data_IF_402502841470
#
_entry.id   IF_402502841470
#
_cell.length_a   1.000
_cell.length_b   1.000
_cell.length_c   1.000
_cell.angle_alpha   90.00
_cell.angle_beta   90.00
_cell.angle_gamma   90.00
#
_symmetry.space_group_name_H-M   'P 1'
#
loop_
_entity.id
_entity.type
_entity.pdbx_description
1 polymer ?
#
# COMPACT_ATOMS: atom_id res chain seq x y z
N UNK A 1 4.63 -2.25 -39.49
CA UNK A 1 4.82 -2.36 -41.09
C UNK A 1 3.64 -3.73 -41.54
N UNK A 2 3.52 -3.94 -42.19
CA UNK A 2 2.74 -5.61 -42.34
C UNK A 2 2.89 -5.65 -43.63
N UNK A 3 3.59 -6.36 -44.06
CA UNK A 3 3.65 -7.51 -45.30
C UNK A 3 3.10 -8.39 -45.09
N UNK A 4 1.98 -8.58 -45.86
CA UNK A 4 1.47 -10.10 -46.68
C UNK A 4 1.97 -10.42 -48.13
N UNK A 5 2.84 -11.83 -48.16
CA UNK A 5 2.90 -12.22 -49.08
C UNK A 5 1.56 -13.78 -49.11
N UNK A 6 1.15 -14.33 -49.94
CA UNK A 6 -0.23 -14.88 -50.54
C UNK A 6 0.97 -16.41 -50.47
N UNK A 7 0.43 -17.45 -50.18
CA UNK A 7 0.52 -19.09 -50.84
C UNK A 7 -0.80 -19.43 -50.94
N UNK A 8 -0.80 -20.29 -52.09
CA UNK A 8 -2.11 -20.98 -51.86
C UNK A 8 -1.98 -22.30 -51.76
N UNK A 9 -3.25 -23.31 -51.18
CA UNK A 9 -3.45 -24.43 -51.72
C UNK A 9 -2.54 -25.91 -50.75
N UNK A 10 -2.81 -26.94 -50.75
CA UNK A 10 -4.01 -27.74 -51.23
C UNK A 10 -4.00 -29.05 -49.54
N UNK A 11 -4.91 -29.16 -49.23
CA UNK A 11 -5.63 -30.89 -48.21
C UNK A 11 -4.74 -31.56 -47.63
N UNK A 12 -5.55 -31.16 -46.25
CA UNK A 12 -5.52 -32.55 -45.11
C UNK A 12 -5.02 -32.46 -44.08
N UNK A 13 -6.29 -32.57 -43.20
CA UNK A 13 -6.22 -32.56 -41.55
C UNK A 13 -6.01 -31.64 -40.54
N UNK A 14 -7.05 -30.91 -40.27
CA UNK A 14 -7.01 -29.56 -39.69
C UNK A 14 -6.98 -30.21 -38.27
N UNK A 15 -5.42 -29.88 -37.74
CA UNK A 15 -5.44 -29.36 -36.38
C UNK A 15 -5.45 -27.70 -36.36
N UNK A 16 -6.26 -27.25 -35.84
CA UNK A 16 -6.26 -25.57 -35.40
C UNK A 16 -5.22 -25.23 -34.14
N UNK A 17 -3.85 -24.88 -34.95
CA UNK A 17 -3.04 -24.57 -33.76
C UNK A 17 -2.94 -22.60 -33.97
N UNK A 18 -3.92 -21.96 -33.45
CA UNK A 18 -3.90 -20.92 -33.28
C UNK A 18 -2.50 -20.12 -32.78
N UNK A 19 -1.38 -19.62 -33.42
CA UNK A 19 -0.52 -19.49 -33.17
C UNK A 19 -0.40 -17.69 -32.72
N UNK A 20 -0.93 -17.39 -31.47
CA UNK A 20 -0.59 -15.87 -31.22
C UNK A 20 0.93 -15.51 -30.97
N UNK A 21 1.73 -14.51 -32.10
CA UNK A 21 2.81 -14.38 -31.53
C UNK A 21 2.65 -13.03 -30.89
N UNK A 22 3.15 -13.15 -29.57
CA UNK A 22 3.37 -12.17 -28.59
C UNK A 22 4.58 -12.45 -28.27
N UNK A 23 5.83 -11.30 -28.68
CA UNK A 23 6.73 -11.09 -28.81
C UNK A 23 8.28 -12.01 -27.79
N UNK A 24 7.79 -12.02 -26.45
CA UNK A 24 8.82 -12.50 -26.04
C UNK A 24 8.36 -14.03 -25.38
N UNK A 25 7.41 -14.76 -25.97
CA UNK A 25 6.70 -16.10 -24.91
C UNK A 25 6.04 -16.72 -25.98
N UNK A 26 6.26 -18.57 -25.88
CA UNK A 26 5.47 -19.51 -26.39
C UNK A 26 4.71 -20.12 -25.05
N UNK A 27 3.74 -20.44 -25.20
CA UNK A 27 2.62 -20.98 -24.58
C UNK A 27 2.29 -22.09 -25.42
N UNK A 28 2.99 -23.49 -24.58
CA UNK A 28 2.86 -24.88 -24.76
C UNK A 28 1.56 -25.04 -23.67
N UNK A 29 0.45 -25.57 -24.64
CA UNK A 29 -0.87 -26.18 -23.83
C UNK A 29 -0.39 -27.71 -24.27
N UNK A 30 -0.38 -28.74 -23.48
CA UNK A 30 0.07 -30.20 -23.35
C UNK A 30 -1.46 -30.78 -22.58
N UNK A 31 -2.02 -31.53 -23.44
CA UNK A 31 -3.45 -32.57 -22.98
C UNK A 31 -2.53 -34.21 -22.43
N UNK A 32 -2.76 -33.95 -21.27
CA UNK A 32 -3.04 -35.32 -20.29
C UNK A 32 -4.37 -36.01 -20.06
N UNK A 33 -4.99 -37.48 -20.82
CA UNK A 33 -5.61 -37.85 -20.22
C UNK A 33 -6.18 -37.84 -18.78
N UNK A 34 -7.40 -37.63 -18.44
CA UNK A 34 -8.23 -37.71 -17.35
C UNK A 34 -7.29 -37.35 -15.81
N UNK A 35 -7.57 -36.47 -15.23
CA UNK A 35 -7.06 -35.50 -14.10
C UNK A 35 -6.46 -34.56 -13.95
N UNK A 36 -7.01 -33.33 -13.80
CA UNK A 36 -6.09 -32.42 -13.24
C UNK A 36 -5.63 -31.42 -15.05
N UNK A 37 -5.70 -30.37 -14.83
CA UNK A 37 -5.28 -29.41 -15.60
C UNK A 37 -4.18 -28.55 -14.89
N UNK A 38 -2.91 -28.45 -15.57
CA UNK A 38 -2.19 -28.04 -14.96
C UNK A 38 -1.07 -26.86 -16.56
N UNK A 39 -1.68 -25.87 -16.24
CA UNK A 39 -1.07 -24.82 -17.47
C UNK A 39 0.53 -24.23 -16.39
N UNK A 40 1.71 -24.73 -17.13
CA UNK A 40 3.28 -24.16 -17.19
C UNK A 40 3.36 -23.14 -17.84
N UNK A 41 3.51 -22.08 -17.65
CA UNK A 41 4.45 -20.51 -18.06
C UNK A 41 6.15 -20.86 -18.31
N UNK A 42 6.65 -21.06 -19.31
CA UNK A 42 8.22 -21.51 -19.41
C UNK A 42 9.04 -20.44 -20.03
N UNK A 43 9.93 -19.55 -18.87
CA UNK A 43 10.97 -18.38 -19.35
C UNK A 43 12.09 -19.43 -20.07
N UNK A 44 12.10 -18.69 -21.62
CA UNK A 44 13.08 -19.45 -22.63
C UNK A 44 14.40 -19.03 -22.25
N UNK A 45 14.63 -17.81 -21.26
CA UNK A 45 16.33 -17.42 -20.99
C UNK A 45 16.84 -18.16 -19.70
N UNK A 46 15.66 -18.63 -19.30
CA UNK A 46 16.71 -19.55 -17.84
C UNK A 46 15.85 -21.19 -17.27
N UNK A 47 14.94 -21.45 -18.68
CA UNK A 47 14.16 -23.20 -18.32
C UNK A 47 13.36 -23.46 -17.29
N UNK A 48 13.25 -21.99 -16.19
CA UNK A 48 12.18 -22.20 -14.89
C UNK A 48 11.13 -22.24 -15.33
N UNK A 49 10.67 -23.28 -14.60
CA UNK A 49 8.83 -22.99 -14.68
C UNK A 49 8.30 -22.21 -13.86
N UNK A 50 7.81 -21.46 -14.08
CA UNK A 50 7.02 -20.18 -13.55
C UNK A 50 5.67 -20.99 -12.37
N UNK A 51 5.86 -21.56 -11.49
CA UNK A 51 5.30 -22.18 -10.21
C UNK A 51 4.74 -20.58 -9.69
N UNK A 52 3.41 -20.16 -9.69
CA UNK A 52 3.34 -19.11 -8.61
C UNK A 52 4.25 -17.89 -8.17
N UNK A 53 3.87 -17.20 -9.16
CA UNK A 53 4.07 -15.20 -8.40
C UNK A 53 5.97 -15.27 -7.74
N UNK A 54 6.24 -15.43 -9.03
CA UNK A 54 8.05 -15.30 -8.77
C UNK A 54 8.05 -13.99 -8.41
N UNK A 55 8.03 -12.88 -7.24
CA UNK A 55 8.47 -11.98 -6.85
C UNK A 55 9.73 -12.28 -7.01
N UNK A 56 10.65 -11.16 -8.36
CA UNK A 56 12.56 -11.66 -7.94
C UNK A 56 13.01 -10.98 -6.99
N UNK A 57 13.79 -11.91 -6.04
CA UNK A 57 14.20 -11.62 -4.93
C UNK A 57 15.24 -10.13 -5.00
N UNK A 58 14.48 -9.18 -4.34
CA UNK A 58 15.80 -8.07 -4.75
C UNK A 58 16.97 -8.32 -4.24
N UNK A 59 17.90 -8.13 -5.41
CA UNK A 59 18.87 -7.97 -5.41
C UNK A 59 19.58 -6.67 -5.09
N UNK A 60 19.73 -6.30 -3.90
CA UNK A 60 20.69 -5.06 -3.95
C UNK A 60 21.90 -4.74 -4.22
N UNK A 61 22.45 -4.07 -4.86
CA UNK A 61 23.77 -3.98 -5.14
C UNK A 61 24.46 -3.50 -3.85
N UNK A 62 26.01 -4.12 -3.83
CA UNK A 62 26.51 -3.71 -2.35
C UNK A 62 26.86 -2.47 -2.27
N UNK A 63 26.43 -1.51 -3.01
CA UNK A 63 26.56 -0.23 -2.88
C UNK A 63 25.46 0.43 -2.16
N UNK A 64 23.85 0.05 -2.28
CA UNK A 64 22.96 0.16 -2.03
C UNK A 64 22.80 -0.09 -0.67
N UNK A 65 23.70 -1.65 -0.16
CA UNK A 65 23.37 -2.09 0.66
C UNK A 65 24.11 -1.70 1.57
N UNK A 66 25.20 -1.31 1.65
CA UNK A 66 25.86 -0.01 2.29
C UNK A 66 25.50 0.97 2.76
N UNK A 67 25.39 1.61 1.59
CA UNK A 67 24.35 3.00 2.14
C UNK A 67 22.44 2.67 3.10
N UNK A 68 21.99 1.84 2.39
CA UNK A 68 20.67 1.59 3.50
C UNK A 68 21.36 1.11 4.96
N UNK A 69 22.89 0.09 5.24
CA UNK A 69 23.32 0.14 6.23
C UNK A 69 23.99 1.12 6.96
N UNK A 70 24.31 2.05 5.96
CA UNK A 70 24.51 3.29 6.99
C UNK A 70 23.49 4.45 7.87
N UNK A 71 22.20 4.13 7.18
CA UNK A 71 21.41 4.87 7.52
C UNK A 71 21.49 4.69 9.25
N UNK A 72 21.17 5.60 10.17
CA UNK A 72 21.24 5.71 11.15
C UNK A 72 19.68 6.16 11.37
N UNK A 73 18.83 5.41 12.42
CA UNK A 73 17.52 5.32 12.51
C UNK A 73 17.62 6.93 13.38
N UNK A 74 16.63 7.54 13.60
CA UNK A 74 16.94 9.21 14.60
C UNK A 74 15.14 9.31 14.49
N UNK A 75 14.63 8.27 15.75
CA UNK A 75 13.19 8.12 16.29
C UNK A 75 13.27 9.17 17.15
N UNK A 76 14.05 9.95 17.83
CA UNK A 76 14.16 11.06 18.35
C UNK A 76 14.57 12.45 17.84
N UNK A 77 14.36 12.19 16.94
CA UNK A 77 14.49 13.80 15.99
C UNK A 77 13.53 15.01 16.94
N UNK A 78 14.23 15.89 17.13
CA UNK A 78 13.67 17.09 17.73
C UNK A 78 13.15 17.80 16.72
N UNK A 79 11.50 18.38 17.25
CA UNK A 79 10.69 18.90 16.44
C UNK A 79 11.83 20.07 15.56
N UNK A 80 10.80 20.49 14.40
CA UNK A 80 11.22 21.38 13.34
C UNK A 80 10.23 22.41 13.26
N UNK A 81 10.92 23.71 13.32
CA UNK A 81 9.99 25.07 13.27
C UNK A 81 10.12 25.33 11.70
N UNK A 82 9.23 25.57 11.20
CA UNK A 82 8.90 25.52 10.17
C UNK A 82 9.24 27.31 9.58
N UNK A 83 9.28 28.22 10.81
CA UNK A 83 9.82 29.31 10.98
C UNK A 83 11.04 29.57 10.66
N UNK A 84 12.06 28.92 10.69
CA UNK A 84 13.62 28.67 11.10
C UNK A 84 14.04 28.86 9.93
N UNK A 85 13.21 28.76 8.57
CA UNK A 85 13.33 29.16 6.92
C UNK A 85 14.65 28.16 5.77
N UNK A 86 14.22 26.84 6.62
CA UNK A 86 15.20 25.79 5.88
C UNK A 86 14.00 25.34 5.06
N UNK A 87 13.22 25.42 4.93
CA UNK A 87 11.73 24.61 4.88
C UNK A 87 11.09 25.87 4.57
N UNK A 88 10.66 25.80 3.12
CA UNK A 88 9.50 26.84 2.36
C UNK A 88 7.77 26.01 2.11
N UNK A 89 6.89 26.25 2.19
CA UNK A 89 5.56 25.90 1.31
C UNK A 89 5.81 26.58 -0.03
N UNK A 90 5.84 25.43 -0.91
CA UNK A 90 5.96 26.19 -2.21
C UNK A 90 5.06 26.76 -3.18
N UNK A 91 3.84 27.35 -2.71
CA UNK A 91 2.66 27.41 -2.75
C UNK A 91 2.72 28.62 -1.41
N UNK A 92 1.99 30.32 -2.18
CA UNK A 92 2.50 31.19 -1.07
C UNK A 92 1.62 30.63 -0.21
N UNK A 93 2.08 30.49 0.82
CA UNK A 93 1.06 30.46 2.54
C UNK A 93 1.60 31.97 2.59
N UNK A 94 -0.05 32.99 2.34
CA UNK A 94 -0.11 33.77 2.98
C UNK A 94 0.36 33.99 4.46
N UNK A 95 1.63 34.39 4.97
CA UNK A 95 2.34 34.67 6.05
C UNK A 95 0.30 34.97 7.10
N UNK A 96 0.20 33.59 7.65
CA UNK A 96 -0.93 33.91 8.71
C UNK A 96 -0.96 35.17 9.72
N UNK A 97 -1.97 36.57 9.42
CA UNK A 97 -1.70 37.34 10.21
C UNK A 97 -1.76 36.76 11.82
N UNK A 98 -1.71 38.21 12.52
CA UNK A 98 -1.55 37.23 14.10
C UNK A 98 -2.41 36.84 14.75
N UNK A 99 -4.06 37.40 13.87
CA UNK A 99 -5.03 37.10 14.66
C UNK A 99 -5.82 35.87 13.97
N UNK A 100 -5.49 34.53 12.54
CA UNK A 100 -5.86 33.40 12.36
C UNK A 100 -6.23 33.05 13.36
N UNK A 101 -7.70 32.29 13.82
CA UNK A 101 -7.52 31.14 14.75
C UNK A 101 -7.22 30.12 14.61
N UNK A 102 -6.38 29.42 13.52
CA UNK A 102 -5.50 28.68 13.15
C UNK A 102 -4.11 28.25 13.60
N UNK A 103 -3.57 29.10 15.22
CA UNK A 103 -2.88 29.70 15.66
C UNK A 103 -2.39 28.28 16.08
N UNK A 104 -1.20 27.72 15.56
CA UNK A 104 0.48 26.89 15.67
C UNK A 104 0.56 26.04 17.47
N UNK A 105 -0.65 25.51 17.36
CA UNK A 105 -1.05 24.61 18.49
C UNK A 105 0.47 23.72 18.69
N UNK A 106 1.09 23.96 19.69
CA UNK A 106 2.33 23.52 19.62
C UNK A 106 2.12 21.88 20.10
N UNK A 107 2.71 21.03 18.74
CA UNK A 107 2.83 19.54 19.16
C UNK A 107 3.22 19.35 20.27
N UNK A 108 3.45 18.48 21.21
CA UNK A 108 4.24 18.21 22.23
C UNK A 108 5.35 16.76 21.35
N UNK A 109 6.38 17.09 22.10
CA UNK A 109 7.78 16.70 21.81
C UNK A 109 7.32 15.12 22.02
N UNK A 110 7.59 13.95 20.84
CA UNK A 110 6.80 12.44 21.07
C UNK A 110 5.74 12.20 21.02
N UNK A 111 4.96 13.34 20.41
CA UNK A 111 3.54 13.12 20.14
C UNK A 111 3.02 12.88 18.30
N UNK A 112 3.93 12.82 17.51
CA UNK A 112 4.09 12.86 15.87
C UNK A 112 3.60 12.03 15.53
N UNK A 113 3.82 10.93 15.96
CA UNK A 113 3.94 9.33 15.31
C UNK A 113 3.42 8.56 16.40
N UNK A 114 2.72 7.36 15.98
CA UNK A 114 2.65 6.23 16.97
C UNK A 114 2.98 5.16 15.89
N UNK A 115 3.84 4.14 16.70
CA UNK A 115 4.23 2.47 15.96
C UNK A 115 3.29 1.63 17.12
N UNK A 116 2.69 0.81 15.95
CA UNK A 116 1.93 -0.33 16.55
C UNK A 116 2.57 -1.60 15.84
N UNK A 117 2.23 -3.06 16.54
CA UNK A 117 2.75 -4.00 16.33
C UNK A 117 1.29 -4.89 15.50
N UNK A 118 1.06 -5.51 14.65
CA UNK A 118 -0.10 -6.25 13.94
C UNK A 118 -0.39 -7.16 15.19
N UNK A 119 0.39 -7.14 16.31
CA UNK A 119 -0.57 -7.91 17.18
C UNK A 119 -0.96 -6.75 18.31
N UNK A 120 -1.01 -5.84 18.61
CA UNK A 120 -1.45 -5.00 18.97
C UNK A 120 -2.83 -4.45 18.07
N UNK A 121 -2.76 -4.54 17.24
CA UNK A 121 -4.32 -4.45 16.08
C UNK A 121 -4.93 -6.06 16.36
N UNK A 122 -4.36 -6.89 16.12
CA UNK A 122 -5.03 -8.16 16.49
C UNK A 122 -4.69 -9.31 17.60
N UNK A 123 -4.63 -9.00 18.50
CA UNK A 123 -4.12 -9.61 19.73
C UNK A 123 -4.67 -11.31 19.62
N UNK A 124 -3.98 -11.42 20.12
CA UNK A 124 -3.58 -13.34 20.55
C UNK A 124 -3.73 -14.14 19.09
N UNK A 125 -3.61 -13.16 18.18
CA UNK A 125 -2.88 -14.16 16.50
C UNK A 125 -1.60 -14.82 16.49
N UNK A 126 -0.54 -13.88 16.84
CA UNK A 126 0.71 -14.13 16.71
C UNK A 126 0.86 -13.71 15.34
N UNK A 127 0.32 -12.40 14.48
CA UNK A 127 -0.07 -12.38 13.36
C UNK A 127 1.49 -11.28 12.91
N UNK A 128 1.95 -10.41 13.86
CA UNK A 128 3.00 -9.72 13.51
C UNK A 128 4.06 -11.09 13.94
N UNK A 129 4.30 -11.66 14.35
CA UNK A 129 5.60 -13.08 14.07
C UNK A 129 5.47 -13.62 12.83
N UNK A 130 4.49 -13.84 12.47
CA UNK A 130 4.22 -14.56 11.01
C UNK A 130 4.83 -13.52 9.86
N UNK A 131 4.23 -12.15 9.98
CA UNK A 131 4.03 -11.58 8.81
C UNK A 131 5.59 -10.95 8.66
N UNK A 132 6.34 -11.29 9.78
CA UNK A 132 7.88 -10.97 9.51
C UNK A 132 9.14 -12.30 9.57
N UNK A 133 8.67 -13.37 9.31
CA UNK A 133 9.40 -14.79 9.20
C UNK A 133 8.70 -15.37 8.22
N UNK A 134 7.45 -15.31 7.52
CA UNK A 134 7.13 -15.76 6.45
C UNK A 134 6.49 -14.85 4.92
N UNK A 135 7.13 -14.70 4.43
CA UNK A 135 7.31 -14.03 3.23
C UNK A 135 6.34 -14.90 2.33
N UNK A 136 5.94 -16.10 2.28
CA UNK A 136 4.63 -16.34 1.78
C UNK A 136 2.95 -15.95 1.96
N UNK A 137 3.21 -15.84 3.45
CA UNK A 137 1.82 -14.79 3.81
C UNK A 137 2.29 -13.64 4.22
N UNK A 138 3.26 -13.03 4.19
CA UNK A 138 3.24 -11.54 3.56
C UNK A 138 2.48 -10.91 2.49
N UNK A 139 3.37 -11.39 1.14
CA UNK A 139 3.09 -11.45 -0.19
C UNK A 139 2.39 -11.58 -0.89
N UNK A 140 1.27 -12.86 -0.01
CA UNK A 140 -0.16 -13.44 -0.17
C UNK A 140 -1.19 -12.62 0.29
N UNK A 141 -1.11 -12.38 1.33
CA UNK A 141 -1.82 -11.21 2.42
C UNK A 141 -1.74 -9.75 1.46
N UNK A 142 -0.56 -9.45 1.19
CA UNK A 142 -0.69 -8.16 -0.01
C UNK A 142 -1.68 -8.22 -1.41
N UNK A 143 -1.17 -9.37 -2.18
CA UNK A 143 -1.75 -9.72 -3.14
C UNK A 143 -3.27 -10.25 -2.68
N UNK A 144 -3.58 -10.48 -1.90
CA UNK A 144 -5.10 -10.69 -1.50
C UNK A 144 -5.66 -9.61 -1.34
N UNK A 145 -5.26 -8.48 -0.79
CA UNK A 145 -5.77 -6.95 -0.22
C UNK A 145 -6.16 -6.22 -1.52
N UNK A 146 -4.96 -6.59 -2.79
CA UNK A 146 -4.63 -5.62 -4.10
C UNK A 146 -5.81 -6.72 -4.45
N UNK A 147 -6.06 -7.70 -4.19
CA UNK A 147 -7.24 -8.52 -5.30
C UNK A 147 -9.04 -8.19 -4.88
N UNK A 148 -8.82 -7.89 -3.63
CA UNK A 148 -10.09 -7.79 -2.96
C UNK A 148 -10.75 -6.40 -2.91
N UNK A 149 -9.38 -5.52 -2.68
CA UNK A 149 -10.08 -3.92 -3.09
C UNK A 149 -9.71 -3.43 -4.67
N UNK A 150 -9.22 -4.38 -5.12
CA UNK A 150 -9.67 -3.69 -6.69
C UNK A 150 -10.11 -4.45 -7.69
N UNK A 151 -10.54 -5.43 -7.46
CA UNK A 151 -11.47 -6.81 -8.49
C UNK A 151 -12.78 -7.55 -7.51
N UNK A 152 -12.88 -6.93 -6.35
CA UNK A 152 -14.20 -7.38 -5.67
C UNK A 152 -15.26 -6.93 -6.44
N UNK A 153 -16.80 -7.55 -5.90
CA UNK A 153 -17.61 -6.85 -6.38
C UNK A 153 -18.46 -5.50 -6.29
N UNK A 154 -18.65 -4.87 -7.40
CA UNK A 154 -18.77 -3.38 -7.04
C UNK A 154 -17.79 -2.41 -7.43
N UNK A 155 -16.11 -2.85 -7.10
CA UNK A 155 -15.21 -2.42 -7.70
C UNK A 155 -14.92 -1.62 -9.06
N UNK A 156 -14.29 -1.14 -9.31
CA UNK A 156 -13.63 -0.14 -11.03
C UNK A 156 -13.53 -1.40 -11.69
N UNK A 157 -12.59 -2.62 -11.20
CA UNK A 157 -12.34 -3.64 -12.04
C UNK A 157 -13.08 -4.82 -11.81
N UNK A 158 -14.11 -4.77 -11.25
CA UNK A 158 -14.92 -5.73 -11.34
C UNK A 158 -14.94 -6.64 -12.22
N UNK A 159 -15.22 -6.69 -13.45
CA UNK A 159 -15.90 -6.39 -14.68
C UNK A 159 -15.07 -7.44 -15.60
N UNK A 160 -13.24 -7.42 -15.07
CA UNK A 160 -12.09 -8.36 -15.66
C UNK A 160 -12.44 -9.46 -15.43
N UNK A 161 -11.77 -10.32 -16.32
CA UNK A 161 -11.62 -11.85 -15.95
C UNK A 161 -10.34 -12.01 -15.31
N UNK A 162 -10.11 -13.26 -14.68
CA UNK A 162 -9.28 -13.59 -14.08
C UNK A 162 -8.19 -14.06 -14.65
N UNK A 163 -7.44 -13.91 -15.89
CA UNK A 163 -6.40 -13.60 -16.21
C UNK A 163 -6.38 -12.07 -16.74
N UNK A 164 -6.91 -11.64 -16.95
CA UNK A 164 -6.97 -9.88 -17.02
C UNK A 164 -6.66 -9.33 -15.33
N UNK A 165 -7.10 -9.99 -14.10
CA UNK A 165 -6.73 -9.68 -13.04
C UNK A 165 -5.57 -9.69 -12.32
N UNK A 166 -4.84 -11.23 -12.83
CA UNK A 166 -3.47 -11.45 -12.56
C UNK A 166 -2.60 -10.88 -13.53
N UNK A 167 -3.21 -10.73 -14.62
CA UNK A 167 -1.87 -9.71 -15.23
C UNK A 167 -1.94 -8.34 -14.94
N UNK A 168 -2.92 -7.57 -14.48
CA UNK A 168 -3.02 -5.98 -13.68
C UNK A 168 -2.10 -6.26 -11.98
N UNK A 169 -2.41 -7.85 -11.51
CA UNK A 169 -1.28 -7.76 -9.92
C UNK A 169 -0.12 -8.06 -10.70
N UNK A 170 0.30 -8.66 -11.76
CA UNK A 170 1.58 -9.09 -11.92
C UNK A 170 2.25 -7.91 -12.53
N UNK A 171 1.82 -6.47 -13.00
CA UNK A 171 2.44 -5.25 -13.30
C UNK A 171 3.12 -4.64 -11.93
N UNK A 172 2.53 -5.34 -10.80
CA UNK A 172 3.11 -4.62 -9.47
C UNK A 172 3.49 -2.94 -9.33
N UNK A 173 2.82 -2.44 -10.03
CA UNK A 173 2.16 -0.96 -9.69
C UNK A 173 1.30 -0.38 -8.92
N UNK A 174 1.83 0.75 -8.15
CA UNK A 174 0.93 1.59 -7.16
C UNK A 174 -0.79 1.42 -7.83
N UNK A 175 -1.30 0.86 -6.50
CA UNK A 175 -2.82 0.53 -6.46
C UNK A 175 -3.62 1.86 -5.92
N UNK A 176 -4.64 2.27 -6.30
CA UNK A 176 -5.73 3.10 -5.21
C UNK A 176 -6.81 2.22 -5.59
N UNK A 177 -7.56 2.59 -4.41
CA UNK A 177 -8.35 1.99 -4.04
C UNK A 177 -9.48 2.78 -3.00
N UNK A 178 -11.01 2.70 -3.29
CA UNK A 178 -11.86 3.62 -2.09
C UNK A 178 -12.48 2.17 -1.47
N UNK A 179 -12.57 2.20 -0.43
CA UNK A 179 -13.37 1.40 0.60
C UNK A 179 -14.58 1.52 0.81
N UNK A 180 -15.35 3.19 0.99
CA UNK A 180 -16.48 3.25 0.93
C UNK A 180 -17.64 3.28 0.31
N UNK A 181 -17.33 3.38 -1.01
CA UNK A 181 -18.33 3.59 -2.33
C UNK A 181 -19.14 1.93 -2.14
N UNK A 182 -18.15 1.23 -1.23
CA UNK A 182 -19.03 -0.56 -1.20
C UNK A 182 -19.68 -0.68 -0.01
N UNK A 183 -20.48 0.32 0.86
CA UNK A 183 -21.53 0.37 1.48
C UNK A 183 -23.16 0.54 1.12
N UNK A 184 -22.97 0.93 -0.13
CA UNK A 184 -24.41 1.40 -0.92
C UNK A 184 -24.91 0.26 -2.09
N UNK A 185 -25.10 -0.34 -1.52
CA UNK A 185 -25.87 -1.39 -2.29
C UNK A 185 -27.39 -1.57 -1.22
N UNK A 186 -28.44 -0.60 -1.71
CA UNK A 186 -29.62 -1.16 -0.47
C UNK A 186 -30.34 -2.49 -0.47
N UNK A 187 -30.22 -3.19 0.64
CA UNK A 187 -30.89 -4.04 0.73
C UNK A 187 -32.48 -3.30 0.26
N UNK A 188 -33.02 -3.60 -0.54
CA UNK A 188 -34.44 -3.14 -0.55
C UNK A 188 -34.99 -4.53 -0.85
N UNK A 189 -35.08 -4.86 0.66
CA UNK A 189 -36.48 -5.33 0.59
C UNK A 189 -36.57 -5.53 2.23
N UNK A 190 -37.68 -4.63 2.29
CA UNK A 190 -37.92 -4.77 3.98
C UNK A 190 -39.33 -5.43 4.05
N UNK A 191 -38.72 -7.00 4.51
CA UNK A 191 -39.61 -7.73 5.03
C UNK A 191 -39.38 -8.61 5.99
N UNK A 192 -39.59 -8.76 7.27
CA UNK A 192 -39.51 -9.73 8.34
C UNK A 192 -38.64 -10.07 9.03
N UNK A 193 -38.57 -10.14 10.34
CA UNK A 193 -37.32 -10.54 11.42
C UNK A 193 -38.26 -11.88 11.09
N UNK A 194 -36.91 -13.02 10.60
CA UNK A 194 -37.07 -14.31 11.37
C UNK A 194 -36.01 -14.23 11.93
N UNK A 195 -35.42 -14.76 12.95
CA UNK A 195 -33.79 -15.08 14.01
C UNK A 195 -33.80 -16.25 12.77
N UNK A 196 -33.10 -16.48 12.26
CA UNK A 196 -32.63 -17.70 11.61
C UNK A 196 -30.81 -17.95 12.41
N UNK A 197 -30.90 -19.15 12.98
CA UNK A 197 -29.85 -19.51 13.62
C UNK A 197 -28.46 -19.79 12.66
N UNK A 198 -27.40 -19.97 12.98
CA UNK A 198 -26.02 -20.26 12.16
C UNK A 198 -26.09 -20.57 10.96
N UNK A 199 -26.47 -20.47 10.11
CA UNK A 199 -25.73 -20.57 8.65
C UNK A 199 -24.70 -19.76 7.90
N UNK A 200 -23.35 -20.84 7.96
CA UNK A 200 -21.98 -20.24 7.75
C UNK A 200 -22.22 -18.88 6.54
N UNK A 201 -21.76 -17.82 7.07
CA UNK A 201 -22.53 -16.74 6.86
C UNK A 201 -21.00 -16.34 5.64
N UNK A 202 -20.33 -17.40 4.94
CA UNK A 202 -19.07 -17.08 4.13
C UNK A 202 -19.89 -16.15 2.87
N UNK A 203 -21.03 -16.34 2.35
CA UNK A 203 -21.68 -15.36 1.31
C UNK A 203 -21.15 -13.59 2.24
N UNK A 204 -21.35 -13.48 3.09
CA UNK A 204 -21.55 -11.36 3.88
C UNK A 204 -19.54 -11.61 3.70
N UNK A 205 -19.15 -12.48 3.35
CA UNK A 205 -17.30 -11.83 3.49
C UNK A 205 -17.04 -11.08 2.37
N UNK A 206 -16.75 -9.97 2.03
CA UNK A 206 -16.44 -9.17 1.03
C UNK A 206 -15.14 -9.54 0.77
N UNK A 207 -13.75 -9.25 1.77
CA UNK A 207 -12.30 -9.77 1.52
C UNK A 207 -12.15 -11.21 1.51
N UNK A 208 -12.88 -11.76 0.50
CA UNK A 208 -12.76 -13.29 0.71
C UNK A 208 -11.28 -13.69 0.18
N UNK A 209 -10.55 -13.41 -0.49
CA UNK A 209 -9.34 -13.63 -1.02
C UNK A 209 -8.20 -13.07 0.24
N UNK A 210 -8.47 -12.22 1.22
CA UNK A 210 -7.64 -12.14 1.89
C UNK A 210 -8.07 -12.49 3.26
N UNK A 211 -9.47 -13.09 3.57
CA UNK A 211 -10.31 -14.02 4.61
C UNK A 211 -8.86 -15.49 4.06
N UNK A 212 -9.13 -15.63 3.23
CA UNK A 212 -8.49 -16.81 2.55
C UNK A 212 -6.51 -17.32 3.31
N UNK A 213 -5.96 -16.49 2.53
CA UNK A 213 -4.61 -15.98 3.28
C UNK A 213 -4.46 -16.43 5.13
N UNK A 214 -5.32 -14.87 5.30
CA UNK A 214 -5.27 -15.27 7.25
C UNK A 214 -6.02 -16.62 7.81
N UNK A 215 -6.83 -16.84 6.86
CA UNK A 215 -7.28 -18.73 7.25
C UNK A 215 -5.92 -19.65 7.34
N UNK A 216 -5.32 -19.67 6.22
CA UNK A 216 -4.15 -20.64 5.92
C UNK A 216 -3.20 -20.39 6.59
N UNK A 217 -3.06 -19.29 6.97
CA UNK A 217 -1.81 -18.89 7.76
C UNK A 217 -2.18 -18.55 9.52
N UNK A 218 -3.02 -18.37 9.84
CA UNK A 218 -2.86 -18.21 10.80
C UNK A 218 -4.23 -19.45 11.49
N UNK A 219 -4.63 -20.41 10.90
CA UNK A 219 -6.04 -21.00 11.27
C UNK A 219 -5.36 -22.15 11.34
N UNK A 220 -4.23 -22.68 11.49
CA UNK A 220 -3.69 -23.73 11.87
C UNK A 220 -3.66 -23.91 13.67
N UNK A 221 -3.82 -22.88 14.11
CA UNK A 221 -3.90 -22.77 15.84
C UNK A 221 -5.26 -22.91 16.32
N UNK A 222 -5.99 -24.18 16.50
CA UNK A 222 -7.58 -23.90 17.16
C UNK A 222 -7.53 -23.34 17.80
N UNK A 223 -7.18 -22.70 19.28
CA UNK A 223 -7.39 -21.36 19.82
C UNK A 223 -7.12 -19.88 19.16
N UNK A 224 -6.94 -19.91 18.08
CA UNK A 224 -6.62 -18.48 17.47
C UNK A 224 -8.26 -18.34 17.17
N UNK A 225 -8.68 -17.06 16.93
CA UNK A 225 -9.68 -16.91 16.49
C UNK A 225 -9.21 -15.63 15.26
N UNK A 226 -9.22 -16.48 13.98
CA UNK A 226 -8.45 -15.56 12.66
C UNK A 226 -9.83 -14.78 12.19
N UNK A 227 -9.19 -13.40 12.21
CA UNK A 227 -9.77 -11.81 11.80
C UNK A 227 -10.40 -12.38 10.44
N UNK A 228 -11.31 -12.21 9.95
CA UNK A 228 -11.92 -11.88 8.41
C UNK A 228 -10.83 -11.32 7.20
N UNK A 229 -10.84 -11.03 6.61
CA UNK A 229 -10.85 -9.66 6.12
C UNK A 229 -11.31 -8.42 5.76
N UNK A 230 -12.04 -8.44 5.98
CA UNK A 230 -12.94 -7.42 6.59
C UNK A 230 -13.02 -6.80 7.57
N UNK A 231 -12.59 -7.57 8.57
CA UNK A 231 -12.23 -7.22 9.84
C UNK A 231 -10.82 -7.13 10.34
N UNK A 232 -10.12 -7.41 9.11
CA UNK A 232 -8.81 -7.01 9.03
C UNK A 232 -8.65 -5.82 8.87
N UNK A 233 -9.11 -5.32 7.49
CA UNK A 233 -8.98 -4.29 6.88
C UNK A 233 -9.90 -2.73 8.01
N UNK A 234 -10.71 -2.81 8.83
CA UNK A 234 -11.69 -2.82 9.49
C UNK A 234 -11.21 -2.47 10.71
N UNK A 235 -10.45 -3.02 11.03
CA UNK A 235 -9.35 -2.77 12.86
C UNK A 235 -7.94 -1.82 12.13
N UNK A 236 -7.56 -2.05 10.95
CA UNK A 236 -6.00 -1.38 10.52
C UNK A 236 -6.39 -0.13 10.33
N UNK A 237 -7.99 0.31 9.52
CA UNK A 237 -8.67 1.40 8.76
C UNK A 237 -9.21 2.39 10.47
N UNK A 238 -9.50 1.72 11.80
CA UNK A 238 -9.91 2.35 12.88
C UNK A 238 -8.62 3.29 13.44
N UNK A 239 -7.58 2.46 13.20
CA UNK A 239 -6.32 3.62 13.82
C UNK A 239 -6.35 4.65 13.16
N UNK A 240 -6.73 4.91 11.64
CA UNK A 240 -7.59 6.45 11.47
C UNK A 240 -7.65 7.35 12.10
N UNK A 241 -8.81 7.07 13.26
CA UNK A 241 -9.64 7.74 14.10
C UNK A 241 -10.77 8.51 13.64
N UNK A 242 -10.75 7.94 12.29
CA UNK A 242 -11.89 8.66 11.64
C UNK A 242 -13.60 7.31 12.29
N UNK A 243 -14.82 8.51 12.73
CA UNK A 243 -15.79 7.59 12.99
C UNK A 243 -16.10 7.11 11.50
N UNK A 244 -15.67 6.69 10.52
CA UNK A 244 -16.08 6.41 9.14
C UNK A 244 -14.90 5.84 8.91
N UNK A 245 -14.93 4.29 8.37
CA UNK A 245 -13.62 3.50 7.66
C UNK A 245 -12.88 4.33 6.86
N UNK A 246 -11.48 4.36 6.35
CA UNK A 246 -10.79 4.93 5.79
C UNK A 246 -11.16 5.14 4.35
N UNK A 247 -11.14 6.10 3.93
CA UNK A 247 -12.00 6.75 2.86
C UNK A 247 -11.09 6.11 1.23
N UNK A 248 -9.58 6.08 1.76
CA UNK A 248 -8.67 5.76 0.81
C UNK A 248 -7.75 4.70 1.28
N UNK A 249 -7.28 3.78 0.05
CA UNK A 249 -6.49 3.00 0.23
C UNK A 249 -5.62 3.20 -0.47
N UNK A 250 -3.91 2.85 -0.76
CA UNK A 250 -3.01 3.32 -1.44
C UNK A 250 -2.68 1.91 -1.39
N UNK A 251 -1.46 1.61 -2.25
CA UNK A 251 -0.32 0.88 -2.13
C UNK A 251 0.67 1.44 -2.83
N UNK A 252 1.79 1.68 -2.39
CA UNK A 252 2.53 2.56 -2.88
C UNK A 252 3.89 1.05 -3.31
N UNK A 253 3.97 0.61 -3.98
CA UNK A 253 4.61 -0.14 -4.54
C UNK A 253 6.38 0.35 -4.52
N UNK A 254 6.80 -0.86 -3.62
CA UNK A 254 8.24 -0.57 -4.10
C UNK A 254 9.83 -1.34 -4.30
N UNK A 255 9.86 -1.72 -5.91
CA UNK A 255 10.66 -2.32 -6.31
C UNK A 255 12.16 -1.93 -6.26
N UNK A 256 13.32 -1.62 -5.65
CA UNK A 256 14.62 -1.80 -6.23
C UNK A 256 15.27 0.04 -6.57
N UNK A 257 15.34 0.31 -5.31
CA UNK A 257 16.88 0.92 -4.93
C UNK A 257 17.13 2.27 -5.77
N UNK A 258 16.71 2.30 -6.76
CA UNK A 258 17.17 2.98 -8.54
C UNK A 258 16.04 3.75 -9.29
N UNK A 259 14.82 4.07 -8.24
CA UNK A 259 14.35 5.67 -9.28
C UNK A 259 15.43 6.89 -8.78
N UNK A 260 16.12 6.46 -8.02
CA UNK A 260 17.17 8.40 -7.78
C UNK A 260 18.36 7.65 -9.08
N UNK A 261 18.37 7.11 -9.42
CA UNK A 261 19.72 6.88 -10.78
C UNK A 261 19.03 7.77 -12.07
N UNK A 262 17.63 7.92 -11.96
CA UNK A 262 17.27 8.83 -13.60
C UNK A 262 16.69 9.85 -13.03
N UNK A 263 16.34 9.89 -12.15
CA UNK A 263 15.93 11.61 -11.56
C UNK A 263 17.47 11.96 -11.01
N UNK A 264 17.63 13.27 -11.00
CA UNK A 264 18.70 13.70 -10.80
C UNK A 264 18.61 14.24 -9.59
N UNK A 265 19.76 14.42 -8.97
CA UNK A 265 20.33 14.39 -7.11
C UNK A 265 19.47 13.53 -6.42
N UNK A 266 20.16 12.51 -5.68
CA UNK A 266 19.59 11.58 -5.05
C UNK A 266 18.60 12.26 -3.67
N UNK A 267 18.66 13.46 -3.23
CA UNK A 267 18.35 13.98 -2.11
C UNK A 267 17.24 14.94 -2.36
N UNK A 268 16.58 15.01 -3.23
CA UNK A 268 15.47 15.96 -3.72
C UNK A 268 14.10 15.40 -3.20
N UNK A 269 14.28 15.02 -1.90
CA UNK A 269 12.79 14.82 -1.25
C UNK A 269 11.92 15.63 -1.53
N UNK A 270 11.03 14.78 -1.45
CA UNK A 270 9.80 16.22 -2.07
C UNK A 270 8.94 15.91 -0.86
N UNK A 271 9.44 16.86 0.35
CA UNK A 271 8.78 17.12 1.47
C UNK A 271 7.31 17.34 1.41
N UNK A 272 5.84 17.13 2.11
CA UNK A 272 5.44 17.20 1.83
C UNK A 272 3.96 16.87 3.29
N UNK A 273 2.41 17.35 2.86
CA UNK A 273 2.05 17.31 3.54
C UNK A 273 0.47 16.33 2.56
N UNK A 274 -0.40 15.57 2.97
CA UNK A 274 -0.90 14.88 1.34
C UNK A 274 -2.17 15.87 1.54
N UNK A 275 -2.85 16.08 2.64
CA UNK A 275 -3.85 17.37 2.40
C UNK A 275 -3.70 18.61 3.44
N UNK A 276 -3.11 18.71 4.30
CA UNK A 276 -3.13 19.31 5.54
C UNK A 276 -4.62 19.80 6.05
N UNK A 277 -5.54 19.48 5.91
CA UNK A 277 -6.98 20.06 6.09
C UNK A 277 -7.45 19.34 7.26
N UNK A 278 -8.50 20.20 7.33
CA UNK A 278 -9.81 20.07 8.52
C UNK A 278 -10.62 19.64 7.59
N UNK A 279 -10.44 17.79 7.66
CA UNK A 279 -11.77 17.33 7.53
C UNK A 279 -12.92 17.61 8.67
N UNK A 280 -13.91 17.71 8.58
CA UNK A 280 -15.44 18.00 9.78
C UNK A 280 -15.17 17.77 11.00
N UNK A 281 -14.06 16.81 11.36
CA UNK A 281 -14.39 15.81 12.53
C UNK A 281 -13.00 16.79 13.26
N UNK A 282 -12.63 17.88 13.32
CA UNK A 282 -12.20 19.14 14.57
C UNK A 282 -10.69 18.20 14.12
N UNK A 283 -9.85 17.67 12.62
CA UNK A 283 -8.49 18.00 12.71
C UNK A 283 -7.55 16.51 12.86
N UNK A 284 -8.25 15.79 13.69
CA UNK A 284 -8.08 14.51 14.15
C UNK A 284 -7.25 12.82 13.19
N UNK A 285 -8.02 13.46 11.91
CA UNK A 285 -7.81 12.40 11.16
C UNK A 285 -6.29 11.50 10.79
N UNK A 286 -6.11 10.33 11.32
CA UNK A 286 -4.50 10.15 10.76
C UNK A 286 -4.43 9.28 9.54
N UNK A 287 -3.67 9.34 9.07
CA UNK A 287 -2.68 8.02 7.88
C UNK A 287 -2.06 7.15 8.69
N UNK A 288 -2.27 5.97 8.33
CA UNK A 288 -2.11 4.78 8.64
C UNK A 288 -1.25 4.37 7.28
N UNK A 289 -0.06 3.85 7.79
CA UNK A 289 1.32 3.11 7.02
C UNK A 289 1.54 1.99 7.61
N UNK A 290 1.09 0.81 6.42
CA UNK A 290 1.60 -0.74 7.13
C UNK A 290 2.66 -1.11 5.95
N UNK A 291 3.60 -1.29 6.77
CA UNK A 291 5.19 -1.48 6.05
C UNK A 291 5.35 -3.54 5.60
N UNK A 292 5.87 -3.35 4.37
CA UNK A 292 5.88 -5.23 3.60
C UNK A 292 7.28 -4.87 3.51
N UNK A 293 8.00 -5.35 4.12
CA UNK A 293 9.56 -6.03 3.98
C UNK A 293 9.32 -6.79 2.69
N UNK A 294 11.26 -6.40 2.31
CA UNK A 294 11.85 -7.15 1.36
C UNK A 294 11.44 -8.91 1.33
N UNK A 295 12.20 -9.09 2.74
CA UNK A 295 12.58 -10.26 3.03
C UNK A 295 11.97 -10.57 4.96
N UNK A 296 12.43 -11.88 5.19
CA UNK A 296 11.75 -12.22 6.04
C UNK A 296 12.61 -11.78 7.58
N UNK A 297 12.56 -11.71 8.73
CA UNK A 297 13.43 -11.14 9.90
C UNK A 297 13.89 -9.78 9.10
N UNK A 298 13.89 -8.77 8.40
CA UNK A 298 14.18 -7.66 8.41
C UNK A 298 14.13 -6.33 9.26
N UNK A 299 15.01 -5.93 9.92
CA UNK A 299 15.28 -5.09 10.61
C UNK A 299 16.22 -3.93 9.95
N UNK A 300 15.65 -2.35 9.89
CA UNK A 300 16.05 -1.35 9.51
C UNK A 300 15.25 -0.63 8.70
N UNK A 301 15.91 0.53 8.45
CA UNK A 301 15.27 1.78 7.49
C UNK A 301 14.20 1.57 5.98
N UNK A 302 14.23 2.38 5.48
CA UNK A 302 13.82 2.23 3.92
C UNK A 302 12.02 1.29 3.95
N UNK A 303 11.88 0.96 5.16
CA UNK A 303 10.37 0.23 4.71
C UNK A 303 9.28 1.60 4.92
N UNK A 304 9.09 2.32 5.93
CA UNK A 304 8.35 3.72 6.09
C UNK A 304 9.15 5.23 5.18
N UNK A 305 7.99 5.92 5.49
CA UNK A 305 8.30 7.14 4.98
C UNK A 305 9.40 7.69 5.73
N UNK A 306 10.11 8.74 5.49
CA UNK A 306 10.90 9.97 6.22
C UNK A 306 9.83 10.58 6.49
N UNK A 307 10.13 11.27 8.08
CA UNK A 307 9.41 11.96 8.42
C UNK A 307 9.84 13.47 9.30
N UNK A 308 9.50 14.44 9.11
CA UNK A 308 9.91 15.46 9.89
C UNK A 308 8.72 16.17 11.18
N UNK A 309 8.80 15.48 12.39
CA UNK A 309 7.97 15.84 13.01
C UNK A 309 8.10 17.65 13.24
N UNK A 310 6.87 17.80 13.25
CA UNK A 310 6.72 19.61 13.44
C UNK A 310 6.77 20.44 14.86
N UNK A 311 7.41 21.43 15.22
CA UNK A 311 7.03 22.05 16.37
C UNK A 311 5.72 22.53 16.94
N UNK A 312 4.76 23.13 15.78
CA UNK A 312 3.51 23.17 15.45
C UNK A 312 2.59 22.89 14.33
N UNK A 313 1.10 22.79 14.95
CA UNK A 313 0.82 21.84 13.89
C UNK A 313 0.69 23.24 12.47
N UNK A 314 0.66 22.27 11.32
CA UNK A 314 0.35 22.81 10.20
C UNK A 314 -0.78 22.66 9.13
N UNK A 315 -1.62 23.43 9.10
CA UNK A 315 -2.89 22.96 8.45
C UNK A 315 -2.70 23.95 7.37
N UNK A 316 -2.98 23.60 6.21
CA UNK A 316 -3.71 23.75 5.20
C UNK A 316 -4.68 25.14 5.43
N UNK A 317 -3.90 26.70 4.15
CA UNK A 317 -5.44 27.40 4.32
C UNK A 317 -6.87 27.64 3.54
N UNK A 318 -7.82 28.01 3.97
CA UNK A 318 -9.24 28.30 3.46
C UNK A 318 -9.20 28.04 2.15
N UNK A 319 -8.14 28.87 1.17
CA UNK A 319 -8.06 29.80 -0.01
C UNK A 319 -7.15 28.01 -0.49
N UNK A 320 -6.62 27.09 -0.42
CA UNK A 320 -5.99 26.46 -0.92
C UNK A 320 -7.18 25.27 -0.97
N UNK A 321 -8.00 25.07 0.30
CA UNK A 321 -9.49 24.51 -0.40
C UNK A 321 -10.53 25.17 -1.10
N UNK A 322 -10.06 26.27 -1.50
CA UNK A 322 -11.77 27.17 -2.00
C UNK A 322 -11.47 27.47 -3.30
N UNK A 323 -10.09 27.68 -4.00
CA UNK A 323 -9.83 28.23 -5.43
C UNK A 323 -9.74 26.78 -6.45
N UNK A 324 -11.44 26.58 -6.86
CA UNK A 324 -11.61 26.71 -8.49
C UNK A 324 -11.87 24.83 -8.40
N UNK A 325 -11.92 24.19 -7.75
CA UNK A 325 -13.14 22.66 -7.71
C UNK A 325 -13.03 22.28 -6.07
N UNK A 326 -14.19 21.99 -6.02
CA UNK A 326 -14.51 21.89 -4.50
C UNK A 326 -14.30 20.05 -4.40
N UNK A 327 -13.00 19.35 -4.91
CA UNK A 327 -13.28 18.12 -4.78
C UNK A 327 -11.93 17.69 -5.22
N UNK A 328 -10.64 18.12 -4.98
CA UNK A 328 -9.53 17.37 -5.09
C UNK A 328 -8.69 18.78 -4.15
N UNK A 329 -8.68 17.73 -2.66
CA UNK A 329 -7.42 18.53 -1.97
C UNK A 329 -6.31 18.07 -2.22
N UNK A 330 -5.36 19.19 -2.19
CA UNK A 330 -4.29 18.55 -2.96
C UNK A 330 -3.00 19.06 -1.98
N UNK A 331 -1.79 17.78 -2.14
CA UNK A 331 -0.70 17.79 -1.48
C UNK A 331 -0.15 19.37 -1.56
N UNK A 332 0.48 19.74 -0.17
CA UNK A 332 1.30 21.02 0.24
C UNK A 332 2.68 20.43 -0.02
N UNK A 333 3.71 20.60 -0.73
CA UNK A 333 4.65 20.73 -0.60
C UNK A 333 5.67 21.87 -0.60
N UNK A 334 6.89 21.14 0.45
CA UNK A 334 8.21 22.28 0.65
C UNK A 334 9.41 21.84 -0.18
N UNK A 335 10.04 23.09 0.13
CA UNK A 335 11.13 23.60 -0.86
C UNK A 335 11.90 23.56 0.23
N UNK A 336 13.24 23.24 -0.45
CA UNK A 336 14.36 23.45 0.73
C UNK A 336 14.99 21.58 1.07
N UNK A 337 16.11 22.04 1.92
CA UNK A 337 16.88 20.77 2.61
C UNK A 337 16.62 20.63 4.06
N UNK A 338 15.63 20.20 4.82
CA UNK A 338 15.86 20.20 6.66
C UNK A 338 16.83 19.67 6.74
N UNK A 339 17.91 20.69 7.79
CA UNK A 339 18.81 20.02 9.03
C UNK A 339 18.56 18.53 9.08
N UNK A 340 19.66 17.61 8.62
CA UNK A 340 19.24 16.00 9.12
C UNK A 340 18.73 15.63 10.34
N UNK A 341 19.73 16.69 11.31
CA UNK A 341 18.87 16.16 13.18
C UNK A 341 17.56 16.38 12.80
N UNK A 342 16.92 16.89 12.04
CA UNK A 342 15.23 17.01 11.66
C UNK A 342 14.48 15.79 11.56
N UNK A 343 15.01 15.13 10.76
CA UNK A 343 14.77 13.94 9.95
C UNK A 343 14.97 12.51 10.77
N UNK A 344 13.38 11.96 10.97
CA UNK A 344 13.45 10.94 11.49
C UNK A 344 12.99 9.41 10.25
N UNK A 345 14.12 9.10 10.68
CA UNK A 345 13.99 7.11 9.69
C UNK A 345 13.14 6.51 10.71
N UNK A 346 12.24 5.94 10.46
CA UNK A 346 11.56 4.94 11.43
C UNK A 346 12.52 3.88 11.10
N UNK A 347 12.39 2.80 12.19
CA UNK A 347 12.91 1.70 12.07
C UNK A 347 12.28 0.68 11.83
N UNK A 348 12.08 -0.66 10.76
CA UNK A 348 11.16 -1.09 11.23
C UNK A 348 11.63 -2.53 11.58
N UNK A 349 11.23 -3.41 12.43
CA UNK A 349 11.19 -4.62 13.33
C UNK A 349 10.24 -5.35 13.34
N UNK A 350 10.15 -6.44 13.83
CA UNK A 350 8.95 -7.40 14.30
C UNK A 350 8.46 -6.47 15.52
N UNK A 351 7.06 -6.13 15.65
CA UNK A 351 6.27 -5.31 16.69
C UNK A 351 6.41 -3.76 16.32
N UNK A 352 6.78 -3.28 15.24
CA UNK A 352 6.68 -2.48 14.17
C UNK A 352 6.21 -2.14 12.77
N UNK A 353 5.51 -2.87 12.37
CA UNK A 353 4.65 -2.82 11.28
C UNK A 353 3.96 -2.25 10.75
N UNK A 354 3.47 -1.13 11.61
CA UNK A 354 2.51 0.55 11.13
C UNK A 354 3.21 1.18 12.15
N UNK A 355 3.36 2.30 11.11
CA UNK A 355 3.03 3.75 11.64
C UNK A 355 1.96 4.53 11.40
N UNK A 356 1.83 5.16 12.27
CA UNK A 356 0.18 6.20 12.56
C UNK A 356 0.83 7.99 12.54
N UNK A 357 0.71 8.31 12.31
CA UNK A 357 0.74 10.05 12.46
C UNK A 357 -0.63 10.94 11.68
N UNK A 358 -0.97 12.11 12.64
CA UNK A 358 -1.59 13.31 12.00
C UNK A 358 -0.73 13.56 10.57
N UNK A 359 -1.58 14.23 9.29
CA UNK A 359 -0.98 14.98 8.82
C UNK A 359 -0.23 16.43 8.60
N UNK A 360 -1.26 17.12 10.08
CA UNK A 360 -0.96 18.29 10.43
C UNK A 360 0.30 18.25 11.40
N UNK A 361 0.83 17.10 12.04
CA UNK A 361 2.17 17.19 12.69
C UNK A 361 3.24 16.79 12.09
N UNK A 362 3.48 16.11 11.09
CA UNK A 362 4.49 16.00 10.10
C UNK A 362 4.42 16.31 8.52
N UNK A 363 5.87 16.77 8.03
CA UNK A 363 5.75 16.36 6.81
C UNK A 363 6.57 15.06 6.63
N UNK A 364 6.48 14.80 5.93
CA UNK A 364 6.88 12.90 5.31
C UNK A 364 7.31 13.17 3.65
N UNK A 365 8.20 12.34 3.46
CA UNK A 365 8.83 12.14 1.85
C UNK A 365 9.30 10.85 1.70
N UNK A 366 9.80 10.01 0.59
CA UNK A 366 10.33 8.48 0.11
C UNK A 366 11.47 8.66 0.98
N UNK A 367 11.66 7.49 1.34
CA UNK A 367 12.67 7.09 2.29
C UNK A 367 14.20 7.27 1.36
N UNK A 368 15.25 7.84 1.67
CA UNK A 368 16.53 7.45 0.92
C UNK A 368 16.53 6.36 0.09
N UNK A 369 16.91 5.08 0.37
CA UNK A 369 16.50 3.64 -0.02
C UNK A 369 15.11 3.21 0.55
N UNK A 370 13.94 3.28 -0.63
CA UNK A 370 13.51 2.23 -0.46
C UNK A 370 13.71 0.50 -0.61
N UNK A 371 13.29 0.04 0.80
CA UNK A 371 13.61 -1.33 1.15
C UNK A 371 12.65 -2.16 1.35
N UNK A 372 11.32 -1.98 1.07
CA UNK A 372 10.01 -2.81 1.01
C UNK A 372 9.28 -3.18 -0.35
N UNK A 373 8.87 -3.95 -0.29
CA UNK A 373 7.73 -4.86 -1.53
C UNK A 373 6.54 -4.12 -1.96
N UNK A 374 6.12 -3.53 -0.42
CA UNK A 374 5.37 -2.18 -0.46
C UNK A 374 5.09 -1.34 0.71
N UNK A 375 4.26 -0.46 0.67
CA UNK A 375 4.25 0.10 2.05
C UNK A 375 2.15 0.59 1.57
N UNK A 376 1.49 0.61 2.46
CA UNK A 376 -0.12 0.28 2.00
C UNK A 376 -0.68 1.87 3.03
N UNK A 377 -1.05 2.62 2.53
CA UNK A 377 -1.45 3.54 2.86
C UNK A 377 -3.15 3.11 3.65
N UNK A 378 -3.56 4.04 4.52
CA UNK A 378 -5.32 4.25 4.24
C UNK A 378 -5.70 5.50 5.48
N UNK A 379 -6.12 6.31 4.79
CA UNK A 379 -6.25 7.60 5.35
C UNK A 379 -8.03 8.02 5.19
#
# INVERSE_FOLDING_TARGET
>A
MVIALPLTSSTSRRRLVATVILLFFWVTVTFPSVEGFSVSVVNKATGQSLQNGFIPSVVLDDDLRKELNSQQPNEDAPPYNLHDGHLRPMTELQQQGPNDPCVNKIVPPGNHFEIYSLDDVFPHTQMSHIFNTNTSFRNGLRDAIRHDMMFGEGSLYGSMNDEQKDAELALQKPMIGLWKEWRVAPIADTTMLTVVEDQDDDNSIRMKATTAILRQHLGNNPFIEVPTGDEFMERIGSLCNSTQAPFHWTEVVGVAATQNRRMGDKTDHSWHQDYGCLEKNGGNNKHVFMGFPCQDNYHGTGVFPHLIPLKYEQWATQKDVTAGNSNLQKPMFYEGHPPEKHIVRPWYAPGKEIIVFRDVDVLHSTPDIQFRSSIMRFG
#
